data_IF_010901433719
#
_entry.id   IF_010901433719
#
_cell.length_a   1.000
_cell.length_b   1.000
_cell.length_c   1.000
_cell.angle_alpha   90.00
_cell.angle_beta   90.00
_cell.angle_gamma   90.00
#
_symmetry.space_group_name_H-M   'P 1'
#
loop_
_entity.id
_entity.type
_entity.pdbx_description
1 polymer ?
#
# COMPACT_ATOMS: atom_id res chain seq x y z
N UNK A 1 -30.48 4.36 7.90
CA UNK A 1 -29.13 4.60 9.01
C UNK A 1 -29.04 5.75 9.03
N UNK A 2 -29.07 6.55 10.16
CA UNK A 2 -28.72 8.05 10.04
C UNK A 2 -27.09 8.51 10.00
N UNK A 3 -26.90 9.23 8.68
CA UNK A 3 -25.72 9.30 8.39
C UNK A 3 -24.96 10.11 9.41
N UNK A 4 -24.04 9.84 10.01
CA UNK A 4 -23.12 10.63 11.29
C UNK A 4 -21.48 11.36 10.43
N UNK A 5 -21.52 12.45 10.77
CA UNK A 5 -19.93 13.16 10.25
C UNK A 5 -19.05 11.77 10.56
N UNK A 6 -19.26 11.39 11.72
CA UNK A 6 -17.31 9.73 12.12
C UNK A 6 -17.99 8.77 10.09
N UNK A 7 -19.10 8.64 10.66
CA UNK A 7 -19.80 7.73 8.89
C UNK A 7 -19.10 8.13 7.79
N UNK A 8 -19.10 9.39 7.39
CA UNK A 8 -18.99 10.00 6.05
C UNK A 8 -17.62 10.04 6.34
N UNK A 9 -16.52 10.54 7.08
CA UNK A 9 -14.97 10.53 7.11
C UNK A 9 -14.52 9.12 7.14
N UNK A 10 -14.85 8.32 7.85
CA UNK A 10 -14.34 6.78 7.73
C UNK A 10 -14.60 6.51 5.81
N UNK A 11 -16.00 6.47 5.74
CA UNK A 11 -16.15 5.69 4.44
C UNK A 11 -15.17 7.26 3.00
N UNK A 12 -14.42 8.59 3.53
CA UNK A 12 -13.89 9.49 2.72
C UNK A 12 -12.30 8.66 2.54
N UNK A 13 -11.81 8.09 4.19
CA UNK A 13 -10.61 7.48 4.25
C UNK A 13 -10.58 6.25 3.69
N UNK A 14 -12.34 5.49 3.89
CA UNK A 14 -11.47 4.49 2.68
C UNK A 14 -12.16 4.88 1.38
N UNK A 15 -12.61 5.71 0.85
CA UNK A 15 -12.20 6.26 -0.87
C UNK A 15 -10.59 6.44 -1.18
N UNK A 16 -10.01 6.77 -0.23
CA UNK A 16 -9.22 7.45 -0.90
C UNK A 16 -7.82 7.09 -0.14
N UNK A 17 -6.38 6.82 -1.20
CA UNK A 17 -5.37 6.72 -0.86
C UNK A 17 -4.89 7.86 0.15
N UNK A 18 -4.06 7.70 1.10
CA UNK A 18 -3.25 8.18 2.47
C UNK A 18 -1.81 8.39 2.02
N UNK A 19 -1.72 9.20 2.50
CA UNK A 19 -0.04 9.61 2.35
C UNK A 19 0.81 8.74 3.23
N UNK A 20 0.44 8.78 4.36
CA UNK A 20 1.62 7.70 5.71
C UNK A 20 0.90 6.40 5.48
N UNK A 21 -0.62 6.08 5.18
CA UNK A 21 -1.10 4.26 5.45
C UNK A 21 -1.03 4.24 4.03
N UNK A 22 -0.87 4.57 3.04
CA UNK A 22 -1.03 3.80 1.63
C UNK A 22 -2.48 4.15 1.23
N UNK A 23 -2.48 3.03 0.06
CA UNK A 23 -3.42 2.46 0.24
C UNK A 23 -4.84 2.04 0.91
N UNK A 24 -5.93 1.57 0.86
CA UNK A 24 -6.85 0.82 1.68
C UNK A 24 -6.24 -0.84 1.42
N UNK A 25 -6.97 -1.79 1.93
CA UNK A 25 -7.01 -1.47 3.27
C UNK A 25 -6.67 -1.36 4.08
N UNK A 26 -7.33 -0.69 5.42
CA UNK A 26 -7.03 -0.43 6.64
C UNK A 26 -7.12 -0.66 7.57
N UNK A 27 -6.38 -0.99 9.23
CA UNK A 27 -6.84 -1.30 10.34
C UNK A 27 -7.66 -0.43 11.06
N UNK A 28 -8.36 -0.62 11.87
CA UNK A 28 -9.41 0.41 12.52
C UNK A 28 -8.27 1.24 13.52
N UNK A 29 -6.84 1.01 13.76
CA UNK A 29 -5.67 1.64 14.33
C UNK A 29 -5.04 3.23 13.49
N UNK A 30 -5.18 2.45 11.92
CA UNK A 30 -4.82 3.22 10.41
C UNK A 30 -5.92 4.49 11.28
N UNK A 31 -7.22 4.02 11.08
CA UNK A 31 -8.32 4.60 10.94
C UNK A 31 -8.27 5.92 12.24
N UNK A 32 -8.03 5.03 13.16
CA UNK A 32 -7.54 5.98 14.69
C UNK A 32 -6.56 7.09 14.26
N UNK A 33 -5.40 6.35 13.57
CA UNK A 33 -4.17 7.50 13.35
C UNK A 33 -4.45 8.65 12.54
N UNK A 34 -5.26 8.26 11.39
CA UNK A 34 -6.11 9.42 10.02
C UNK A 34 -6.65 9.84 10.83
N UNK A 35 -7.60 9.42 11.85
CA UNK A 35 -8.65 10.59 12.27
C UNK A 35 -7.96 11.51 13.40
N UNK A 36 -6.91 11.54 13.92
CA UNK A 36 -6.29 12.01 15.01
C UNK A 36 -5.10 13.11 14.83
N UNK A 37 -4.86 12.76 13.30
CA UNK A 37 -3.61 13.29 12.43
C UNK A 37 -3.71 14.00 11.21
N UNK A 38 -5.23 13.66 10.52
CA UNK A 38 -5.49 14.30 9.13
C UNK A 38 -6.23 15.71 9.65
N UNK A 39 -5.95 16.51 8.18
CA UNK A 39 -6.07 17.87 8.09
C UNK A 39 -8.10 17.84 7.93
N UNK A 40 -8.42 17.15 7.85
CA UNK A 40 -9.72 17.11 6.90
C UNK A 40 -11.31 16.75 8.54
N UNK A 41 -10.58 17.04 9.67
CA UNK A 41 -11.52 17.08 10.92
C UNK A 41 -11.67 18.88 11.07
N UNK A 42 -11.77 19.71 9.97
CA UNK A 42 -12.07 20.86 10.76
C UNK A 42 -14.13 20.88 10.58
N UNK A 43 -14.08 21.10 11.78
CA UNK A 43 -16.13 21.14 11.94
C UNK A 43 -15.99 20.37 13.27
N UNK A 44 -16.54 20.79 14.48
CA UNK A 44 -17.20 20.58 15.42
C UNK A 44 -16.34 19.71 16.23
N UNK A 45 -15.82 20.18 17.51
CA UNK A 45 -15.45 19.98 18.56
C UNK A 45 -14.28 18.70 18.59
N UNK A 46 -13.16 19.09 18.56
CA UNK A 46 -11.42 17.96 18.98
C UNK A 46 -11.50 16.73 19.90
N UNK A 47 -12.25 16.01 19.57
CA UNK A 47 -12.49 14.93 21.00
C UNK A 47 -11.74 14.03 19.87
N UNK A 48 -10.73 13.52 20.39
CA UNK A 48 -10.19 11.98 19.58
C UNK A 48 -11.26 11.16 19.73
N UNK A 49 -11.59 11.00 18.65
CA UNK A 49 -12.46 9.69 18.43
C UNK A 49 -12.33 8.18 19.03
N UNK A 50 -12.29 8.13 19.87
CA UNK A 50 -11.70 6.12 20.10
C UNK A 50 -11.88 5.11 19.78
N UNK A 51 -11.20 4.30 19.94
CA UNK A 51 -10.97 3.47 19.15
C UNK A 51 -12.29 2.01 18.94
N UNK A 52 -12.95 2.81 20.30
CA UNK A 52 -14.26 2.23 20.86
C UNK A 52 -15.43 1.89 19.60
N UNK A 53 -15.30 3.49 19.74
CA UNK A 53 -16.33 4.41 18.97
C UNK A 53 -15.99 4.02 17.31
N UNK A 54 -14.91 4.16 16.20
CA UNK A 54 -14.39 3.47 15.00
C UNK A 54 -14.86 1.71 14.97
N UNK A 55 -14.38 1.49 15.91
CA UNK A 55 -14.80 -0.76 15.98
C UNK A 55 -16.35 -0.38 15.90
N UNK A 56 -17.30 0.20 16.74
CA UNK A 56 -18.75 0.41 16.35
C UNK A 56 -19.09 0.58 14.63
N UNK A 57 -18.46 2.01 14.46
CA UNK A 57 -19.02 2.32 13.38
C UNK A 57 -18.56 1.60 12.02
N UNK A 58 -17.49 0.80 12.38
CA UNK A 58 -17.02 -0.16 11.07
C UNK A 58 -18.57 -1.25 10.87
N UNK A 59 -18.48 -1.96 12.24
CA UNK A 59 -19.48 -2.53 12.24
C UNK A 59 -20.81 -2.50 11.83
N UNK A 60 -20.94 -1.38 12.19
CA UNK A 60 -22.63 -0.82 11.61
C UNK A 60 -22.25 -0.81 10.23
N UNK A 61 -21.46 0.09 9.49
CA UNK A 61 -21.00 0.48 7.97
C UNK A 61 -21.23 -1.27 7.50
N UNK A 62 -20.33 -2.47 8.07
CA UNK A 62 -20.29 -3.08 7.36
C UNK A 62 -21.47 -4.45 7.38
N UNK A 63 -22.32 -4.06 8.53
CA UNK A 63 -23.92 -4.88 8.49
C UNK A 63 -24.28 -4.19 7.40
N UNK A 64 -24.39 -2.47 7.04
CA UNK A 64 -25.27 -2.19 6.35
C UNK A 64 -24.30 -2.40 4.33
N UNK A 65 -23.72 -3.25 4.68
CA UNK A 65 -22.57 -4.07 2.88
C UNK A 65 -21.87 -2.88 2.31
N UNK A 66 -21.81 -1.57 3.00
CA UNK A 66 -20.78 -0.45 2.23
C UNK A 66 -19.43 -1.27 2.33
N UNK A 67 -18.76 -1.46 3.75
CA UNK A 67 -17.72 -1.92 3.71
C UNK A 67 -17.24 -3.50 3.98
N UNK A 68 -16.31 -4.01 3.49
CA UNK A 68 -16.30 -5.64 3.65
C UNK A 68 -14.31 -5.45 4.69
N UNK A 69 -14.23 -6.54 5.40
CA UNK A 69 -12.96 -6.70 5.86
C UNK A 69 -12.35 -7.78 5.22
N UNK A 70 -11.05 -7.92 5.57
CA UNK A 70 -10.18 -9.10 5.65
C UNK A 70 -9.55 -8.97 7.09
N UNK A 71 -9.17 -10.25 7.01
CA UNK A 71 -8.21 -10.86 8.10
C UNK A 71 -6.53 -10.99 7.78
N UNK A 72 -5.92 -9.77 8.25
CA UNK A 72 -4.26 -10.50 8.21
C UNK A 72 -3.62 -10.68 9.45
N UNK A 73 -2.54 -11.46 9.32
CA UNK A 73 -1.57 -11.64 10.55
C UNK A 73 -0.77 -10.78 10.53
N UNK A 74 -0.51 -9.82 11.13
CA UNK A 74 0.07 -8.84 11.80
C UNK A 74 1.10 -9.14 13.47
N UNK A 75 2.48 -9.01 13.08
CA UNK A 75 3.48 -8.62 13.40
C UNK A 75 4.06 -7.40 14.34
N UNK A 76 3.62 -6.66 13.65
CA UNK A 76 3.97 -5.53 14.40
C UNK A 76 3.26 -4.97 15.14
N UNK A 77 2.03 -5.43 15.93
CA UNK A 77 1.66 -4.61 17.37
C UNK A 77 3.13 -5.67 18.53
N UNK A 78 2.64 -3.49 19.63
CA UNK A 78 3.44 -4.26 20.54
C UNK A 78 3.74 -5.21 21.56
N UNK A 79 2.38 -6.21 21.08
CA UNK A 79 2.20 -7.68 21.70
C UNK A 79 3.26 -8.83 21.07
N UNK A 80 4.38 -9.19 21.60
CA UNK A 80 4.93 -10.13 20.96
C UNK A 80 4.95 -10.96 20.14
N UNK A 81 3.63 -11.25 20.03
CA UNK A 81 2.74 -12.58 19.57
C UNK A 81 1.65 -11.68 18.09
N UNK A 82 1.79 -12.81 17.03
CA UNK A 82 1.36 -12.14 16.12
C UNK A 82 -0.15 -12.48 15.96
N UNK A 83 -0.76 -11.36 15.79
CA UNK A 83 -2.48 -11.13 15.98
C UNK A 83 -2.98 -10.97 14.43
N UNK A 84 -4.20 -11.33 14.60
CA UNK A 84 -5.01 -11.30 13.60
C UNK A 84 -5.92 -9.85 13.56
N UNK A 85 -5.46 -8.86 12.56
CA UNK A 85 -6.43 -7.76 12.72
C UNK A 85 -7.14 -7.66 11.31
N UNK A 86 -8.05 -7.36 11.80
CA UNK A 86 -9.08 -6.73 10.60
C UNK A 86 -8.96 -5.64 9.86
N UNK A 87 -8.51 -5.86 8.24
CA UNK A 87 -8.49 -4.39 7.31
C UNK A 87 -9.50 -4.28 6.34
N UNK A 88 -10.30 -3.26 6.39
CA UNK A 88 -11.31 -2.60 6.33
C UNK A 88 -11.23 -1.59 4.34
N UNK A 89 -12.31 -1.78 4.20
CA UNK A 89 -12.03 -1.08 2.87
C UNK A 89 -13.82 -1.15 2.63
N UNK A 90 -13.70 -0.54 1.51
CA UNK A 90 -15.11 0.14 1.06
C UNK A 90 -15.69 -1.45 -0.30
N UNK A 91 -16.78 -1.82 -0.41
CA UNK A 91 -17.49 -3.17 -0.88
C UNK A 91 -17.14 -3.43 -2.38
N UNK A 92 -17.24 -2.33 -2.89
CA UNK A 92 -17.12 -2.00 -4.36
C UNK A 92 -15.94 -1.76 -4.92
N UNK A 93 -14.33 -1.19 -3.83
CA UNK A 93 -13.49 -1.11 -4.52
C UNK A 93 -12.32 -2.17 -3.94
N UNK A 94 -12.80 -3.61 -3.69
CA UNK A 94 -12.29 -4.90 -3.61
C UNK A 94 -11.19 -4.97 -4.68
N UNK A 95 -11.78 -5.42 -5.36
CA UNK A 95 -10.69 -5.89 -6.64
C UNK A 95 -10.29 -4.44 -7.20
N UNK A 96 -10.54 -3.32 -7.17
CA UNK A 96 -9.63 -2.26 -7.23
C UNK A 96 -7.88 -2.07 -6.67
N UNK A 97 -8.53 -2.53 -5.15
CA UNK A 97 -7.05 -2.20 -4.15
C UNK A 97 -6.31 -3.48 -4.38
N UNK A 98 -6.94 -4.48 -3.73
CA UNK A 98 -6.42 -5.56 -4.06
C UNK A 98 -5.05 -5.71 -5.71
N UNK A 99 -5.39 -5.01 -6.70
CA UNK A 99 -4.73 -4.63 -7.93
C UNK A 99 -4.00 -3.68 -7.55
N UNK A 100 -4.17 -2.71 -6.80
CA UNK A 100 -3.45 -1.45 -6.49
C UNK A 100 -1.77 -2.40 -5.31
N UNK A 101 -2.21 -2.95 -4.51
CA UNK A 101 -1.74 -4.32 -3.71
C UNK A 101 -0.38 -4.75 -4.71
N UNK A 102 -1.26 -5.65 -5.46
CA UNK A 102 -0.16 -6.17 -6.40
C UNK A 102 0.65 -5.66 -7.26
N UNK A 103 0.10 -3.99 -7.85
CA UNK A 103 1.46 -3.23 -8.16
C UNK A 103 2.42 -3.03 -7.57
N UNK A 104 1.78 -2.40 -6.05
CA UNK A 104 3.24 -1.53 -5.07
C UNK A 104 4.31 -2.95 -4.96
N UNK A 105 3.46 -3.79 -4.67
CA UNK A 105 3.99 -5.19 -4.39
C UNK A 105 5.38 -5.22 -5.46
N UNK A 106 4.97 -5.66 -6.27
CA UNK A 106 5.42 -5.41 -7.88
C UNK A 106 6.68 -4.76 -7.91
N UNK A 107 6.50 -3.06 -8.11
CA UNK A 107 7.19 -2.32 -7.69
C UNK A 107 7.85 -2.55 -6.76
N UNK A 108 7.90 -2.29 -5.85
CA UNK A 108 8.82 -2.66 -4.31
C UNK A 108 9.64 -3.55 -4.43
N UNK A 109 9.41 -4.76 -4.99
CA UNK A 109 10.06 -6.33 -4.89
C UNK A 109 11.43 -5.55 -6.62
N UNK A 110 10.70 -5.16 -8.01
CA UNK A 110 11.73 -4.45 -8.78
C UNK A 110 12.55 -3.76 -8.36
N UNK A 111 12.63 -2.43 -7.57
CA UNK A 111 13.89 -1.75 -7.19
C UNK A 111 14.64 -2.26 -6.38
N UNK A 112 14.56 -3.99 -6.02
CA UNK A 112 15.75 -4.68 -5.55
C UNK A 112 16.18 -5.28 -6.44
N UNK A 113 16.03 -4.93 -7.81
CA UNK A 113 17.02 -6.24 -8.83
C UNK A 113 17.96 -5.73 -8.87
N UNK A 114 18.72 -4.89 -8.64
CA UNK A 114 20.10 -4.32 -8.62
C UNK A 114 21.06 -4.55 -7.63
N UNK A 115 20.31 -4.78 -6.05
CA UNK A 115 20.08 -5.00 -5.01
C UNK A 115 20.68 -3.32 -4.21
N UNK A 116 20.99 -3.24 -2.83
CA UNK A 116 21.08 -2.02 -2.49
C UNK A 116 22.60 -1.87 -1.67
N UNK A 117 23.22 -0.68 -2.17
CA UNK A 117 24.03 -0.58 -1.62
C UNK A 117 24.24 0.60 -0.44
N UNK A 118 24.81 0.49 0.55
CA UNK A 118 24.71 1.63 2.00
C UNK A 118 26.30 1.65 2.60
N UNK A 119 26.76 2.40 2.52
CA UNK A 119 28.16 2.99 3.38
C UNK A 119 29.23 2.23 2.35
N UNK A 120 29.33 2.14 1.23
CA UNK A 120 30.09 1.06 0.68
C UNK A 120 30.06 0.01 0.75
N UNK A 121 29.11 -1.07 1.53
CA UNK A 121 28.86 -2.26 1.71
C UNK A 121 28.31 -2.26 0.87
N UNK A 122 27.49 -4.10 0.49
CA UNK A 122 25.95 -4.68 -0.48
C UNK A 122 25.15 -4.65 0.86
N UNK A 123 24.37 -4.60 1.17
CA UNK A 123 23.48 -5.00 2.38
C UNK A 123 22.43 -5.69 1.42
N UNK A 124 22.03 -5.70 0.24
CA UNK A 124 21.27 -6.81 -0.33
C UNK A 124 21.73 -7.05 -1.74
N UNK A 125 21.69 -8.23 -1.91
CA UNK A 125 21.79 -8.93 -3.03
C UNK A 125 21.36 -8.51 -4.34
N UNK A 126 21.92 -8.06 -5.65
CA UNK A 126 21.31 -8.21 -6.94
C UNK A 126 20.38 -9.46 -7.09
N UNK A 127 19.12 -9.18 -7.50
CA UNK A 127 18.69 -11.00 -8.09
C UNK A 127 19.20 -11.43 -9.03
N UNK A 128 19.39 -12.64 -9.17
CA UNK A 128 20.04 -13.38 -10.43
C UNK A 128 19.03 -13.01 -11.66
N UNK A 129 19.93 -13.54 -12.36
CA UNK A 129 18.80 -13.52 -14.10
C UNK A 129 17.45 -13.65 -14.34
N UNK A 130 17.02 -15.22 -13.38
CA UNK A 130 16.06 -16.41 -13.52
C UNK A 130 15.41 -15.21 -12.84
N UNK A 131 15.12 -14.51 -11.56
CA UNK A 131 14.66 -13.57 -10.81
C UNK A 131 13.99 -12.52 -11.75
N UNK A 132 14.89 -12.35 -12.08
CA UNK A 132 14.64 -10.47 -13.05
C UNK A 132 13.99 -11.04 -14.25
N UNK A 133 13.86 -12.10 -14.92
CA UNK A 133 12.76 -12.63 -15.77
C UNK A 133 11.69 -12.93 -15.27
N UNK A 134 11.36 -12.77 -13.73
CA UNK A 134 10.33 -13.43 -13.30
C UNK A 134 9.64 -12.02 -12.71
N UNK A 135 10.16 -11.28 -12.51
CA UNK A 135 9.85 -9.94 -12.14
C UNK A 135 9.85 -9.10 -13.56
N UNK A 136 10.07 -9.04 -14.42
CA UNK A 136 9.88 -8.71 -15.63
C UNK A 136 8.74 -9.31 -16.34
N UNK A 137 8.09 -10.78 -15.71
CA UNK A 137 7.07 -11.18 -16.82
C UNK A 137 5.78 -10.73 -15.80
N UNK A 138 6.16 -10.89 -14.49
CA UNK A 138 5.07 -10.13 -13.64
C UNK A 138 4.96 -8.52 -14.36
N UNK A 139 5.66 -7.98 -14.06
CA UNK A 139 5.12 -6.82 -14.47
C UNK A 139 4.59 -6.57 -15.48
N UNK A 140 5.02 -6.75 -16.69
CA UNK A 140 4.09 -6.98 -17.61
C UNK A 140 2.88 -7.16 -17.52
N UNK A 141 2.63 -8.35 -16.87
CA UNK A 141 1.17 -9.15 -16.85
C UNK A 141 0.59 -8.19 -16.26
N UNK A 142 1.09 -7.45 -14.76
CA UNK A 142 0.30 -6.41 -14.18
C UNK A 142 0.10 -4.70 -15.56
N UNK A 143 0.83 -4.70 -16.02
CA UNK A 143 0.94 -3.09 -16.96
C UNK A 143 -0.47 -3.83 -18.07
N UNK A 144 -0.70 -5.04 -18.71
CA UNK A 144 -1.70 -5.16 -19.30
C UNK A 144 -2.99 -5.75 -18.76
N UNK A 145 -3.01 -5.67 -16.87
CA UNK A 145 -4.55 -5.13 -16.60
C UNK A 145 -4.85 -4.15 -16.10
N UNK A 146 -3.42 -3.05 -15.79
CA UNK A 146 -3.73 -1.76 -15.30
C UNK A 146 -3.71 -0.75 -16.77
N UNK A 147 -3.74 -1.48 -17.85
CA UNK A 147 -3.60 -0.31 -19.18
C UNK A 147 -5.22 0.53 -19.03
N UNK A 148 -4.51 1.80 -18.89
CA UNK A 148 -5.57 2.66 -19.25
C UNK A 148 -6.84 2.29 -20.21
N UNK A 149 -6.57 2.06 -21.15
CA UNK A 149 -8.00 1.72 -22.31
C UNK A 149 -8.38 0.69 -21.87
N UNK A 150 -7.94 0.18 -20.38
CA UNK A 150 -8.71 -1.25 -20.46
C UNK A 150 -8.99 -1.11 -18.98
N UNK A 151 -8.89 -0.04 -18.00
CA UNK A 151 -9.23 0.08 -16.38
C UNK A 151 -8.93 1.84 -16.24
N UNK A 152 -10.09 2.39 -16.24
CA UNK A 152 -9.94 3.98 -15.90
C UNK A 152 -9.24 4.12 -14.85
N UNK A 153 -8.44 5.03 -14.42
CA UNK A 153 -8.12 5.60 -12.65
C UNK A 153 -6.58 4.84 -12.37
N UNK A 154 -6.03 4.24 -13.09
CA UNK A 154 -4.98 3.66 -12.91
C UNK A 154 -3.62 3.94 -13.42
N UNK A 155 -3.64 5.41 -14.30
CA UNK A 155 -2.85 6.12 -15.00
C UNK A 155 -0.97 5.85 -14.78
N UNK A 156 -1.01 6.42 -13.19
CA UNK A 156 0.04 6.16 -12.65
C UNK A 156 0.58 5.07 -12.12
N UNK A 157 -0.30 4.29 -11.96
CA UNK A 157 0.43 3.19 -11.59
C UNK A 157 0.83 2.52 -12.83
N UNK A 158 0.44 2.59 -13.66
CA UNK A 158 0.73 2.27 -15.17
C UNK A 158 2.30 2.73 -15.50
N UNK A 159 2.50 4.20 -15.20
CA UNK A 159 4.01 4.62 -15.09
C UNK A 159 4.83 4.23 -14.18
N UNK A 160 4.43 3.96 -12.96
CA UNK A 160 5.14 3.34 -12.29
C UNK A 160 5.70 2.03 -12.54
N UNK A 161 4.49 1.05 -13.01
CA UNK A 161 5.11 -0.31 -13.93
C UNK A 161 6.08 -0.01 -14.77
N UNK A 162 6.17 0.56 -15.79
CA UNK A 162 6.93 1.16 -17.21
C UNK A 162 8.31 1.44 -16.63
N UNK A 163 8.29 2.96 -15.27
CA UNK A 163 9.24 3.06 -14.95
C UNK A 163 10.40 1.77 -14.34
N UNK A 164 9.72 1.25 -13.06
CA UNK A 164 9.81 -0.02 -12.94
C UNK A 164 10.42 -1.48 -13.58
N UNK A 165 9.67 -1.37 -15.00
CA UNK A 165 10.30 -2.39 -15.77
C UNK A 165 11.50 -1.85 -16.93
N UNK A 166 11.97 -0.65 -17.04
CA UNK A 166 12.77 -0.24 -17.36
C UNK A 166 14.06 -0.32 -16.32
N UNK A 167 13.53 -0.21 -15.41
CA UNK A 167 14.75 -0.10 -14.23
C UNK A 167 15.43 -1.73 -14.10
N UNK A 168 14.19 -2.80 -13.86
CA UNK A 168 14.73 -3.82 -13.79
C UNK A 168 15.80 -4.31 -14.94
N UNK A 169 15.56 -3.93 -16.13
CA UNK A 169 15.97 -4.53 -17.88
C UNK A 169 17.51 -3.29 -17.71
N UNK A 170 17.69 -2.44 -16.88
CA UNK A 170 18.88 -1.40 -16.96
C UNK A 170 20.06 -2.76 -16.62
N UNK A 171 21.03 -2.41 -17.58
CA UNK A 171 22.47 -3.16 -16.93
C UNK A 171 23.55 -2.49 -15.67
N UNK A 172 22.46 -1.87 -14.64
CA UNK A 172 22.87 -1.59 -13.85
C UNK A 172 23.44 -2.44 -12.79
N UNK A 173 25.29 -2.78 -12.91
CA UNK A 173 26.17 -3.33 -12.17
C UNK A 173 26.67 -2.57 -10.68
N UNK A 174 25.93 -2.40 -9.87
CA UNK A 174 26.09 -1.73 -8.46
C UNK A 174 27.51 -2.40 -7.97
N UNK A 175 28.39 -3.88 -8.19
CA UNK A 175 29.43 -4.54 -7.84
C UNK A 175 30.75 -4.20 -8.77
N UNK A 176 29.87 -3.14 -10.17
CA UNK A 176 31.26 -2.74 -10.63
C UNK A 176 31.71 -1.62 -10.49
N UNK A 177 30.92 -0.69 -9.80
CA UNK A 177 31.92 0.91 -9.90
C UNK A 177 33.24 0.56 -8.51
N UNK A 178 34.20 1.12 -9.01
CA UNK A 178 35.29 0.85 -8.71
C UNK A 178 35.41 1.61 -7.06
N UNK A 179 36.26 0.70 -6.33
CA UNK A 179 36.77 1.33 -5.22
C UNK A 179 37.26 3.04 -5.57
N UNK A 180 36.99 3.96 -5.53
CA UNK A 180 37.97 4.83 -5.57
C UNK A 180 38.78 5.04 -4.66
N UNK A 181 40.09 4.57 -4.51
CA UNK A 181 41.32 4.95 -3.36
C UNK A 181 41.21 6.07 -2.83
N UNK A 182 40.27 6.21 -1.89
CA UNK A 182 40.79 6.87 -0.99
C UNK A 182 42.36 6.79 -0.55
N UNK A 183 43.56 7.25 -1.54
CA UNK A 183 44.46 7.62 -1.04
C UNK A 183 44.60 9.21 -0.31
#
# INVERSE_FOLDING_TARGET
MKNTVNRQVILKYLSEPNADCGAPPYSASDLHYMLEHGYDWHGVDKKPVSISQINRTLRDLHAAGLIVFELKITDTTQNKLPQRVKYWQLADEVERNKLLSEVNDACWLARRAHGVLLFGGLVEKPMDEGQKEQVIKNLKALMQRTHPDKVEGFTEQFKQLQESLAYVRSNIDLLSAPAKQLQ
#
